data_IF_885884546775
#
_entry.id   IF_885884546775
#
_cell.length_a   1.000
_cell.length_b   1.000
_cell.length_c   1.000
_cell.angle_alpha   90.00
_cell.angle_beta   90.00
_cell.angle_gamma   90.00
#
_symmetry.space_group_name_H-M   'P 1'
#
loop_
_entity.id
_entity.type
_entity.pdbx_description
1 polymer ?
#
# COMPACT_ATOMS: atom_id res chain seq x y z
N UNK A 1 -10.42 -2.13 5.25
CA UNK A 1 -9.88 -1.26 3.83
C UNK A 1 -8.83 -1.00 4.31
N UNK A 2 -7.96 -1.26 2.87
CA UNK A 2 -6.20 -0.44 3.27
C UNK A 2 -6.65 0.64 3.06
N UNK A 3 -5.27 1.38 3.69
CA UNK A 3 -4.95 2.71 3.25
C UNK A 3 -4.28 3.29 2.38
N UNK A 4 -5.14 4.27 1.54
CA UNK A 4 -4.06 5.04 0.25
C UNK A 4 -3.02 5.44 0.76
N UNK A 5 -1.91 5.64 -0.13
CA UNK A 5 -0.94 6.21 0.37
C UNK A 5 -0.17 6.88 -1.22
N UNK A 6 0.43 8.38 -0.69
CA UNK A 6 0.94 9.09 -1.73
C UNK A 6 2.29 9.60 -1.59
N UNK A 7 2.90 9.88 -1.97
CA UNK A 7 4.69 10.42 -1.38
C UNK A 7 5.19 11.31 -3.00
N UNK A 8 5.90 12.25 -2.61
CA UNK A 8 6.53 12.80 -3.57
C UNK A 8 7.74 12.37 -3.34
N UNK A 9 8.55 11.09 -3.92
CA UNK A 9 9.93 11.13 -3.47
C UNK A 9 11.33 11.96 -3.75
N UNK A 10 11.13 12.75 -4.71
CA UNK A 10 11.97 13.90 -4.47
C UNK A 10 12.23 15.16 -3.21
N UNK A 11 11.11 15.12 -2.41
CA UNK A 11 11.10 15.43 -1.28
C UNK A 11 11.16 14.97 -0.05
N UNK A 12 10.45 14.23 -0.13
CA UNK A 12 10.24 13.10 0.68
C UNK A 12 11.19 11.51 0.58
N UNK A 13 12.38 11.13 0.45
CA UNK A 13 12.30 10.12 0.11
C UNK A 13 12.34 8.35 0.78
N UNK A 14 12.15 8.84 2.10
CA UNK A 14 11.90 8.39 3.52
C UNK A 14 10.27 8.17 3.92
N UNK A 15 8.94 8.56 2.27
CA UNK A 15 7.85 8.43 2.46
C UNK A 15 7.20 8.62 4.19
N UNK A 16 7.84 9.35 4.73
CA UNK A 16 6.94 10.23 6.16
C UNK A 16 5.75 11.34 6.22
N UNK A 17 5.79 12.04 5.04
CA UNK A 17 4.67 12.67 4.67
C UNK A 17 3.70 12.12 3.57
N UNK A 18 2.56 11.59 3.90
CA UNK A 18 1.47 11.16 3.19
C UNK A 18 0.61 12.35 2.49
N UNK A 19 0.75 12.24 1.31
CA UNK A 19 -0.59 13.42 0.65
C UNK A 19 -1.84 13.34 -0.20
N UNK A 20 -2.25 12.32 0.31
CA UNK A 20 -3.32 11.34 -0.18
C UNK A 20 -4.49 12.79 0.03
N UNK A 21 -4.35 13.36 1.32
CA UNK A 21 -5.07 14.56 1.28
C UNK A 21 -4.99 15.87 1.19
N UNK A 22 -3.95 16.17 0.57
CA UNK A 22 -3.40 17.23 0.20
C UNK A 22 -3.59 17.31 -1.33
N UNK A 23 -3.44 15.73 -2.41
CA UNK A 23 -3.22 15.92 -3.45
C UNK A 23 -4.37 14.83 -3.77
N UNK A 24 -5.86 15.04 -3.56
CA UNK A 24 -6.72 14.20 -3.92
C UNK A 24 -6.82 14.00 -5.78
N UNK A 25 -6.41 14.83 -6.37
CA UNK A 25 -6.57 14.70 -7.95
C UNK A 25 -5.38 13.81 -8.47
N UNK A 26 -4.25 13.92 -7.74
CA UNK A 26 -3.04 13.13 -8.23
C UNK A 26 -3.34 11.33 -7.91
N UNK A 27 -3.66 11.48 -5.97
CA UNK A 27 -4.26 10.10 -6.23
C UNK A 27 -5.21 9.28 -7.25
N UNK A 28 -6.34 10.05 -7.22
CA UNK A 28 -7.19 9.47 -8.30
C UNK A 28 -6.66 9.01 -10.09
N UNK A 29 -5.62 10.20 -10.09
CA UNK A 29 -4.88 10.28 -11.34
C UNK A 29 -4.34 8.84 -12.02
N UNK A 30 -3.02 8.38 -10.58
CA UNK A 30 -2.31 7.34 -10.40
C UNK A 30 -3.00 5.58 -10.21
N UNK A 31 -3.86 6.33 -9.31
CA UNK A 31 -5.25 5.18 -9.10
C UNK A 31 -6.03 4.64 -10.52
N UNK A 32 -6.10 5.61 -11.31
CA UNK A 32 -6.67 4.82 -12.79
C UNK A 32 -5.97 4.37 -13.50
N UNK A 33 -4.69 4.45 -13.25
CA UNK A 33 -3.28 3.98 -14.11
C UNK A 33 -3.12 2.75 -13.28
N UNK A 34 -3.08 2.80 -12.20
CA UNK A 34 -2.70 1.00 -12.15
C UNK A 34 -4.33 0.43 -11.43
N UNK A 35 -5.35 0.73 -11.70
CA UNK A 35 -6.41 -0.23 -12.45
C UNK A 35 -6.38 -0.91 -13.81
N UNK A 36 -6.11 0.48 -14.50
CA UNK A 36 -6.12 0.11 -16.10
C UNK A 36 -4.89 -1.62 -16.66
N UNK A 37 -3.77 -0.51 -15.55
CA UNK A 37 -2.84 -1.79 -15.91
C UNK A 37 -3.14 -3.22 -15.06
N UNK A 38 -3.87 -3.23 -13.80
CA UNK A 38 -4.00 -4.30 -13.18
C UNK A 38 -5.39 -4.95 -14.02
N UNK A 39 -6.15 -4.50 -14.66
CA UNK A 39 -7.31 -5.07 -15.65
C UNK A 39 -6.15 -5.75 -16.97
N UNK A 40 -5.39 -5.68 -17.03
CA UNK A 40 -4.49 -6.11 -18.48
C UNK A 40 -3.92 -7.47 -17.82
N UNK A 41 -3.17 -7.60 -16.09
CA UNK A 41 -2.67 -8.72 -16.01
C UNK A 41 -3.71 -9.65 -15.82
N UNK A 42 -3.10 -10.66 -16.13
CA UNK A 42 -3.86 -12.22 -16.20
C UNK A 42 -4.06 -12.83 -14.67
N UNK A 43 -4.26 -13.19 -13.89
CA UNK A 43 -4.71 -14.26 -12.69
C UNK A 43 -3.22 -14.46 -12.38
N UNK A 44 -3.07 -14.59 -10.86
CA UNK A 44 -2.02 -14.95 -10.26
C UNK A 44 -1.25 -16.56 -11.11
N UNK A 45 0.01 -16.91 -10.68
CA UNK A 45 0.27 -18.00 -11.46
C UNK A 45 0.23 -19.35 -10.29
N UNK A 46 0.19 -18.80 -9.25
CA UNK A 46 -0.20 -19.75 -8.67
C UNK A 46 -1.23 -19.20 -7.02
N UNK A 47 -1.42 -19.90 -6.26
CA UNK A 47 -2.88 -19.60 -5.41
C UNK A 47 -2.05 -19.16 -4.28
N UNK A 48 -2.28 -18.14 -4.02
CA UNK A 48 -2.03 -17.62 -2.19
C UNK A 48 -2.27 -18.82 -1.28
N UNK A 49 -1.36 -19.46 -0.73
CA UNK A 49 -1.30 -19.86 0.25
C UNK A 49 -1.55 -19.49 1.99
N UNK A 50 -1.38 -18.46 2.27
CA UNK A 50 -1.78 -17.63 2.98
C UNK A 50 -2.26 -15.93 2.81
N UNK A 51 -2.86 -16.06 4.01
CA UNK A 51 -3.32 -14.16 4.39
C UNK A 51 -2.47 -13.63 5.08
N UNK A 52 -2.13 -12.74 5.63
CA UNK A 52 -1.38 -12.42 6.46
C UNK A 52 -1.41 -10.99 6.91
N UNK A 53 -1.51 -10.29 7.93
CA UNK A 53 -1.33 -8.89 8.95
C UNK A 53 -0.40 -8.36 8.92
N UNK A 54 0.50 -7.86 7.80
CA UNK A 54 1.79 -7.50 8.02
C UNK A 54 1.86 -5.85 8.00
N UNK A 55 2.72 -5.59 9.74
CA UNK A 55 3.08 -4.33 10.09
C UNK A 55 4.09 -3.26 8.90
N UNK A 56 3.82 -2.28 8.54
CA UNK A 56 4.80 -1.56 7.99
C UNK A 56 5.52 -0.90 8.32
N UNK A 57 5.82 -0.29 9.29
CA UNK A 57 7.03 0.27 9.98
C UNK A 57 7.64 -0.84 11.09
N UNK A 58 7.28 -1.84 11.07
CA UNK A 58 7.64 -2.69 12.43
C UNK A 58 7.93 -4.04 11.76
N UNK A 59 9.11 -4.96 13.10
CA UNK A 59 9.12 -6.26 12.74
C UNK A 59 7.84 -7.07 13.06
N UNK A 60 7.73 -8.13 12.30
CA UNK A 60 7.09 -9.42 12.89
C UNK A 60 7.56 -9.82 14.64
N UNK A 61 8.65 -9.40 15.12
CA UNK A 61 8.94 -9.83 16.12
C UNK A 61 8.66 -8.86 17.42
N UNK A 62 8.16 -7.87 17.17
CA UNK A 62 7.69 -6.54 17.75
C UNK A 62 6.37 -6.66 18.43
N UNK A 63 5.19 -6.58 19.53
CA UNK A 63 4.57 -6.74 20.37
C UNK A 63 3.71 -5.68 19.23
N UNK A 64 2.51 -6.11 18.93
CA UNK A 64 1.20 -5.17 18.12
C UNK A 64 0.77 -3.86 19.11
N UNK A 65 0.56 -2.77 18.02
CA UNK A 65 0.45 -1.69 18.47
C UNK A 65 -1.26 -1.01 17.74
N UNK A 66 -1.72 -0.98 18.96
CA UNK A 66 -3.26 -0.10 18.56
C UNK A 66 -3.47 1.09 17.38
N UNK A 67 -3.57 0.49 16.47
CA UNK A 67 -3.87 1.74 15.69
C UNK A 67 -2.61 2.29 14.81
N UNK A 68 -1.77 1.27 14.62
CA UNK A 68 -0.43 1.18 13.34
C UNK A 68 -0.76 0.63 12.07
N UNK A 69 -0.25 1.40 10.95
CA UNK A 69 -0.45 0.92 9.56
C UNK A 69 -0.08 -0.32 9.38
N UNK A 70 -0.84 -1.28 8.78
CA UNK A 70 -0.63 -2.30 8.52
C UNK A 70 -1.15 -2.63 6.89
N UNK A 71 -0.59 -4.15 6.14
CA UNK A 71 -0.97 -4.57 4.90
C UNK A 71 -1.71 -5.60 5.07
N UNK A 72 -2.78 -6.34 4.47
CA UNK A 72 -3.12 -7.82 4.12
C UNK A 72 -2.15 -8.19 3.04
N UNK A 73 -1.00 -9.26 3.39
CA UNK A 73 -0.14 -9.73 1.81
C UNK A 73 -0.59 -11.38 1.70
N UNK A 74 -1.15 -11.45 0.68
CA UNK A 74 -0.94 -12.79 0.07
C UNK A 74 0.34 -13.58 -0.29
N UNK A 75 0.22 -14.79 -0.23
CA UNK A 75 1.66 -15.57 -0.11
C UNK A 75 1.41 -17.12 -0.97
#
# INVERSE_FOLDING_TARGET
>A
MQQPWLYDLNEDPTEQANLVEIRPDKLAELAALLDRQEGELGPPGWPSIVEAVIPVDRTLADPPVPGEAYVYWPN
#
